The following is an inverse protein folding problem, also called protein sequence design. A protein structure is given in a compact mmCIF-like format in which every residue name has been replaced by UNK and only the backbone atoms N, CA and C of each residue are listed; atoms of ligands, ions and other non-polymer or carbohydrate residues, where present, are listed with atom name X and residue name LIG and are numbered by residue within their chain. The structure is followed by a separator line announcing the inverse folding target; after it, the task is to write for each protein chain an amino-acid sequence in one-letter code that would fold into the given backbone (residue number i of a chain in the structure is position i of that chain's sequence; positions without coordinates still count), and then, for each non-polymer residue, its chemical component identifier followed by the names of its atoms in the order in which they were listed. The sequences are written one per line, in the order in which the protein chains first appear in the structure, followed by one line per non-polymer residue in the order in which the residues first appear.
data_IF_629076437594
#
_entry.id   IF_629076437594
#
_cell.length_a   1.000
_cell.length_b   1.000
_cell.length_c   1.000
_cell.angle_alpha   90.00
_cell.angle_beta   90.00
_cell.angle_gamma   90.00
#
_symmetry.space_group_name_H-M   'P 1'
#
loop_
_entity.id
_entity.type
_entity.pdbx_description
1 polymer ?
#
# COMPACT_ATOMS: atom_id res chain seq x y z
N UNK A 1 -16.79 7.43 -11.32
CA UNK A 1 -16.46 6.52 -11.90
C UNK A 1 -17.13 5.50 -11.85
N UNK A 2 -17.75 4.94 -13.22
CA UNK A 2 -18.42 3.86 -13.08
C UNK A 2 -17.28 2.10 -12.81
N UNK A 3 -17.91 1.47 -11.78
CA UNK A 3 -17.04 0.13 -11.53
C UNK A 3 -16.79 -0.53 -12.59
N UNK A 4 -15.88 -0.94 -13.08
CA UNK A 4 -15.82 -2.31 -14.04
C UNK A 4 -16.10 -3.26 -13.62
N UNK A 5 -17.46 -3.71 -13.77
CA UNK A 5 -18.43 -4.80 -13.38
C UNK A 5 -17.57 -6.05 -13.99
N UNK A 6 -16.97 -6.07 -14.57
CA UNK A 6 -15.77 -7.30 -15.12
C UNK A 6 -14.99 -7.51 -14.09
N UNK A 7 -14.64 -6.64 -14.10
CA UNK A 7 -12.88 -6.93 -12.74
C UNK A 7 -13.91 -7.22 -11.49
N UNK A 8 -14.88 -6.53 -11.07
CA UNK A 8 -15.32 -6.87 -9.63
C UNK A 8 -16.24 -8.14 -10.03
N UNK A 9 -16.44 -8.86 -10.99
CA UNK A 9 -16.90 -10.47 -10.67
C UNK A 9 -15.44 -11.43 -10.86
N UNK A 10 -14.39 -10.75 -11.35
CA UNK A 10 -13.43 -11.90 -11.17
C UNK A 10 -12.79 -11.62 -9.84
N UNK A 11 -12.93 -10.50 -9.48
CA UNK A 11 -12.62 -10.59 -8.25
C UNK A 11 -13.32 -11.18 -7.01
N UNK A 12 -14.54 -11.34 -7.13
CA UNK A 12 -15.28 -11.79 -6.06
C UNK A 12 -15.12 -13.54 -6.20
N UNK A 13 -14.73 -14.13 -7.72
CA UNK A 13 -14.58 -15.52 -8.14
C UNK A 13 -12.84 -15.68 -6.84
N UNK A 14 -12.24 -14.70 -6.81
CA UNK A 14 -11.15 -14.91 -6.29
C UNK A 14 -10.93 -15.16 -4.60
N UNK A 15 -12.22 -14.39 -4.10
CA UNK A 15 -11.72 -14.61 -2.55
C UNK A 15 -12.58 -15.49 -2.09
N UNK A 16 -12.72 -16.88 -2.48
CA UNK A 16 -12.73 -18.27 -2.08
C UNK A 16 -11.60 -19.02 -2.90
N UNK A 17 -10.84 -18.70 -3.36
CA UNK A 17 -10.06 -19.45 -4.55
C UNK A 17 -8.76 -19.55 -4.05
N UNK A 18 -8.17 -20.86 -3.82
CA UNK A 18 -6.90 -20.98 -3.02
C UNK A 18 -5.73 -20.21 -4.27
N UNK A 19 -4.88 -19.63 -3.47
CA UNK A 19 -3.30 -19.44 -4.56
C UNK A 19 -3.00 -18.02 -3.91
N UNK A 20 -2.05 -17.46 -4.84
CA UNK A 20 -1.20 -16.41 -4.34
C UNK A 20 -1.17 -15.30 -5.72
N UNK A 21 -1.12 -13.80 -5.98
CA UNK A 21 -0.40 -12.82 -6.89
C UNK A 21 0.51 -12.10 -6.41
N UNK A 22 1.33 -11.76 -7.25
CA UNK A 22 2.26 -10.83 -6.32
C UNK A 22 2.19 -9.28 -6.69
N UNK A 23 2.49 -8.45 -5.58
CA UNK A 23 2.21 -6.97 -5.57
C UNK A 23 3.48 -6.38 -5.51
N UNK A 24 3.20 -4.68 -5.12
CA UNK A 24 4.60 -4.65 -4.65
C UNK A 24 4.35 -4.43 -3.43
N UNK A 25 5.79 -4.12 -2.84
CA UNK A 25 5.63 -3.74 -1.44
C UNK A 25 6.32 -3.24 -1.13
N UNK A 26 5.88 -1.65 -0.60
CA UNK A 26 7.19 -0.89 0.29
C UNK A 26 7.06 -0.61 1.45
N UNK A 27 8.29 -0.93 2.52
CA UNK A 27 8.40 -0.76 3.66
C UNK A 27 8.39 0.83 3.89
N UNK A 28 7.57 0.74 5.61
CA UNK A 28 8.24 2.13 5.87
C UNK A 28 8.55 2.37 7.22
N UNK A 29 9.46 3.67 7.41
CA UNK A 29 10.32 3.75 8.49
C UNK A 29 9.14 4.84 9.54
N UNK A 30 9.00 5.05 10.45
CA UNK A 30 8.59 6.61 11.86
C UNK A 30 10.03 6.75 11.91
N UNK A 31 9.51 8.22 12.14
CA UNK A 31 10.91 8.78 12.83
C UNK A 31 9.73 9.79 13.95
N UNK A 32 10.12 9.61 15.23
CA UNK A 32 9.72 10.36 16.33
C UNK A 32 10.93 10.82 17.01
N UNK A 33 10.36 12.59 17.23
CA UNK A 33 11.65 13.20 18.46
C UNK A 33 11.56 12.81 19.48
N UNK A 34 13.03 12.42 19.74
CA UNK A 34 13.31 12.17 20.94
C UNK A 34 13.21 10.59 21.01
N UNK A 35 12.90 9.67 20.14
CA UNK A 35 12.74 8.25 20.19
C UNK A 35 13.73 7.55 19.27
N UNK A 36 13.97 8.62 18.18
CA UNK A 36 14.51 8.14 17.04
C UNK A 36 13.77 7.53 16.11
N UNK A 37 14.08 6.60 14.89
CA UNK A 37 13.28 5.84 13.66
C UNK A 37 13.69 3.92 14.39
N UNK A 38 12.20 3.93 13.90
CA UNK A 38 11.66 2.55 14.16
C UNK A 38 10.92 1.84 12.54
N UNK A 39 10.64 0.75 12.30
CA UNK A 39 9.39 -0.06 11.57
C UNK A 39 8.43 0.39 11.69
N UNK A 40 7.68 0.94 10.78
CA UNK A 40 6.21 1.16 10.63
C UNK A 40 5.47 1.16 9.45
N UNK A 41 5.04 -0.77 9.59
CA UNK A 41 4.69 -1.76 8.59
C UNK A 41 5.28 -1.19 7.18
N UNK A 42 4.19 -1.40 6.58
CA UNK A 42 4.04 -1.73 4.70
C UNK A 42 2.83 -1.66 4.03
N UNK A 43 2.86 -0.81 2.91
CA UNK A 43 2.23 -1.00 2.00
C UNK A 43 2.43 -1.59 1.11
N UNK A 44 0.69 -2.59 0.40
CA UNK A 44 1.25 -2.92 -1.04
C UNK A 44 0.13 -2.83 -2.29
N UNK A 45 0.87 -2.41 -3.49
CA UNK A 45 0.61 -1.40 -4.49
C UNK A 45 0.41 -2.96 -5.30
N UNK A 46 -0.86 -2.65 -6.82
CA UNK A 46 -0.70 -3.25 -7.96
C UNK A 46 0.45 -3.17 -8.64
N UNK A 47 1.14 -2.14 -8.48
CA UNK A 47 1.56 -1.53 -9.66
C UNK A 47 2.66 -0.64 -9.17
N UNK A 48 3.95 0.28 -10.12
CA UNK A 48 4.55 0.99 -9.01
C UNK A 48 3.97 2.54 -9.54
N UNK A 49 3.29 3.06 -10.62
CA UNK A 49 2.38 3.84 -10.78
C UNK A 49 1.51 4.29 -9.41
N UNK A 50 0.73 3.21 -9.07
CA UNK A 50 -0.20 3.15 -7.91
C UNK A 50 0.91 3.53 -6.71
N UNK A 51 1.97 3.03 -6.25
CA UNK A 51 2.82 3.00 -5.45
C UNK A 51 3.11 4.68 -5.46
N UNK A 52 4.07 5.03 -6.34
CA UNK A 52 4.65 6.47 -6.37
C UNK A 52 3.00 7.46 -6.38
N UNK A 53 2.05 7.27 -6.33
CA UNK A 53 0.70 8.10 -6.28
C UNK A 53 0.40 8.16 -4.47
N UNK A 54 0.20 6.63 -4.53
CA UNK A 54 0.14 6.59 -2.60
C UNK A 54 1.18 7.55 -1.38
N UNK A 55 2.42 6.81 -2.29
CA UNK A 55 3.53 8.14 -1.63
C UNK A 55 3.27 9.69 -1.95
N UNK A 56 2.91 10.00 -3.00
CA UNK A 56 2.47 11.43 -3.63
C UNK A 56 1.52 11.81 -2.55
N UNK A 57 0.32 10.95 -2.61
CA UNK A 57 -0.71 11.67 -1.44
C UNK A 57 -0.34 11.35 0.10
N UNK A 58 0.32 10.31 0.51
CA UNK A 58 0.89 10.68 1.62
C UNK A 58 1.52 11.77 1.77
N UNK A 59 2.03 12.37 1.11
CA UNK A 59 3.23 13.77 1.88
C UNK A 59 2.66 14.71 1.14
N UNK A 60 1.59 15.09 0.69
CA UNK A 60 0.24 15.83 0.43
C UNK A 60 0.02 15.88 1.46
N UNK A 61 -0.26 15.52 2.31
CA UNK A 61 -0.88 15.20 3.65
C UNK A 61 -0.31 16.10 4.77
N UNK A 62 0.71 16.06 4.58
CA UNK A 62 1.68 16.62 5.48
C UNK A 62 1.87 17.88 6.06
N UNK A 63 1.82 18.33 7.36
CA UNK A 63 2.23 20.08 7.22
C UNK A 63 3.34 20.42 6.76
N UNK A 64 3.30 21.87 6.46
CA UNK A 64 4.90 22.44 6.24
C UNK A 64 5.92 22.27 7.04
N UNK A 65 5.10 22.12 8.57
CA UNK A 65 6.26 22.08 9.48
C UNK A 65 6.60 20.90 9.63
N UNK A 66 7.82 20.75 10.54
CA UNK A 66 8.30 19.10 10.59
C UNK A 66 7.55 18.49 11.74
N UNK A 67 6.22 17.55 11.64
CA UNK A 67 5.84 16.92 12.89
C UNK A 67 6.70 16.72 13.61
N UNK A 68 5.85 16.32 14.86
CA UNK A 68 6.70 15.35 15.81
C UNK A 68 7.15 14.05 15.71
N UNK A 69 6.09 13.47 15.03
CA UNK A 69 6.19 12.03 14.08
C UNK A 69 6.04 12.12 12.97
N UNK A 70 6.64 11.40 11.97
CA UNK A 70 5.88 11.61 10.52
C UNK A 70 6.67 9.18 9.91
N UNK A 71 5.71 9.14 9.13
CA UNK A 71 6.53 7.81 8.52
C UNK A 71 6.87 8.36 7.10
N UNK A 72 7.73 7.48 6.53
CA UNK A 72 8.41 7.39 5.11
C UNK A 72 8.33 6.25 4.84
N UNK A 73 8.94 5.83 2.94
CA UNK A 73 9.20 4.91 2.45
C UNK A 73 10.58 4.50 3.19
N UNK A 74 10.91 3.43 3.08
CA UNK A 74 11.88 2.45 3.56
C UNK A 74 12.28 1.62 2.51
N UNK A 75 13.80 2.50 1.90
CA UNK A 75 14.69 1.49 0.68
C UNK A 75 13.77 1.11 -0.26
N UNK A 76 13.50 0.88 -1.59
CA UNK A 76 12.87 0.29 -2.54
C UNK A 76 11.44 -0.49 -2.67
N UNK A 77 10.89 -0.14 -3.71
CA UNK A 77 9.13 -1.62 -3.53
C UNK A 77 10.24 -2.54 -3.86
N UNK A 78 9.44 -3.69 -3.40
CA UNK A 78 9.77 -5.58 -4.36
C UNK A 78 8.64 -5.96 -4.02
N UNK A 79 8.45 -6.52 -5.26
CA UNK A 79 7.94 -7.77 -5.16
C UNK A 79 7.71 -8.92 -4.43
N UNK A 80 6.12 -8.81 -3.96
CA UNK A 80 5.75 -9.77 -2.71
C UNK A 80 4.17 -10.67 -3.18
N UNK A 81 4.26 -11.95 -2.27
CA UNK A 81 3.16 -12.44 -2.86
C UNK A 81 2.59 -12.19 -1.87
N UNK A 82 1.05 -12.66 -2.22
CA UNK A 82 0.23 -12.19 -1.16
C UNK A 82 -1.18 -13.33 -1.67
N UNK A 83 -2.40 -13.47 -0.59
CA UNK A 83 -3.14 -14.52 -0.72
C UNK A 83 -4.05 -13.39 -1.57
N UNK A 84 -4.87 -14.63 -2.57
CA UNK A 84 -6.42 -13.83 -3.58
C UNK A 84 -6.86 -13.00 -2.48
N UNK A 85 -7.32 -12.97 -1.63
CA UNK A 85 -8.38 -12.15 -1.18
C UNK A 85 -7.56 -10.50 -0.51
N UNK A 86 -5.96 -10.46 -0.34
CA UNK A 86 -5.09 -9.59 -0.15
C UNK A 86 -5.20 -8.60 -1.37
N UNK A 87 -5.02 -9.41 -2.68
CA UNK A 87 -4.62 -9.18 -3.95
C UNK A 87 -5.86 -8.41 -4.51
N UNK A 88 -7.46 -9.15 -3.93
CA UNK A 88 -8.28 -8.29 -4.29
C UNK A 88 -8.57 -7.06 -3.60
N UNK A 89 -8.35 -7.05 -2.31
CA UNK A 89 -8.30 -5.67 -1.81
C UNK A 89 -7.51 -4.82 -2.11
N UNK A 90 -6.09 -4.34 -2.07
CA UNK A 90 -5.64 -3.99 -3.34
C UNK A 90 -6.06 -3.25 -4.28
N UNK A 91 -6.75 -4.93 -5.29
CA UNK A 91 -7.19 -3.97 -6.31
C UNK A 91 -8.32 -3.19 -6.31
N UNK A 92 -9.22 -3.01 -5.06
CA UNK A 92 -10.08 -2.50 -5.36
C UNK A 92 -9.68 -1.05 -4.42
N UNK A 93 -8.57 -1.06 -4.09
CA UNK A 93 -7.99 -0.18 -2.96
C UNK A 93 -7.85 1.55 -4.38
N UNK A 94 -7.77 2.75 -4.21
CA UNK A 94 -7.37 3.53 -5.43
C UNK A 94 -5.76 3.47 -5.89
N UNK A 95 -5.15 3.79 -4.66
CA UNK A 95 -3.34 3.61 -5.37
C UNK A 95 -2.58 2.19 -4.23
N UNK A 96 -3.33 1.51 -3.23
CA UNK A 96 -3.16 0.92 -2.25
C UNK A 96 -3.05 0.50 -0.96
N UNK A 97 -3.08 -0.31 -0.25
CA UNK A 97 -3.10 -0.44 1.38
C UNK A 97 -1.94 -0.35 2.27
N UNK A 98 -2.38 0.46 3.41
CA UNK A 98 -1.08 -0.04 4.40
C UNK A 98 -1.51 -0.90 5.32
N UNK A 99 -0.72 -1.33 6.31
CA UNK A 99 -0.52 -2.16 7.25
C UNK A 99 0.62 -1.92 7.90
N UNK A 100 0.12 -1.61 9.60
CA UNK A 100 1.27 -1.48 10.35
C UNK A 100 0.95 -1.52 11.98
#
# INVERSE_FOLDING_TARGET
MAKDENLEKRLEKLLDAPGTRVVLRQDWLESERGWGIRPDGYSLHVNEEDRDRFVEEYWARMPDEVPESYSRPDGSAYPHEVDLRTYAEVTRSDCGVRRG
#
